data_IF_303280791227
#
_entry.id   IF_303280791227
#
_cell.length_a   1.000
_cell.length_b   1.000
_cell.length_c   1.000
_cell.angle_alpha   90.00
_cell.angle_beta   90.00
_cell.angle_gamma   90.00
#
_symmetry.space_group_name_H-M   'P 1'
#
loop_
_entity.id
_entity.type
_entity.pdbx_description
1 polymer ?
#
# COMPACT_ATOMS: atom_id res chain seq x y z
N UNK A 1 -25.67 46.05 -42.57
CA UNK A 1 -24.59 45.10 -42.37
C UNK A 1 -23.60 45.84 -41.31
N UNK A 2 -23.93 45.78 -40.04
CA UNK A 2 -23.14 46.20 -38.92
C UNK A 2 -23.00 44.86 -37.82
N UNK A 3 -21.26 44.38 -38.34
CA UNK A 3 -21.11 42.60 -37.54
C UNK A 3 -20.23 43.75 -35.91
N UNK A 4 -21.00 44.01 -35.17
CA UNK A 4 -21.10 44.03 -33.81
C UNK A 4 -20.30 43.12 -33.54
N UNK A 5 -18.70 43.39 -33.41
CA UNK A 5 -17.66 42.55 -32.29
C UNK A 5 -17.79 42.41 -31.73
N UNK A 6 -18.68 41.53 -30.47
CA UNK A 6 -18.99 41.49 -28.90
C UNK A 6 -16.99 41.58 -28.47
N UNK A 7 -17.02 43.23 -27.87
CA UNK A 7 -15.43 42.82 -27.09
C UNK A 7 -15.76 42.35 -25.88
N UNK A 8 -15.13 41.27 -25.54
CA UNK A 8 -15.00 40.55 -24.32
C UNK A 8 -14.73 41.30 -23.14
N UNK A 9 -14.88 41.97 -21.95
CA UNK A 9 -14.61 42.89 -21.18
C UNK A 9 -12.95 41.81 -20.57
N UNK A 10 -12.13 42.14 -21.12
CA UNK A 10 -10.97 41.85 -20.16
C UNK A 10 -10.60 42.24 -19.35
N UNK A 11 -10.84 41.69 -17.84
CA UNK A 11 -11.00 41.92 -16.45
C UNK A 11 -9.31 42.27 -16.10
N UNK A 12 -9.30 43.62 -15.98
CA UNK A 12 -7.64 43.89 -15.79
C UNK A 12 -7.07 43.58 -15.10
N UNK A 13 -7.79 43.01 -13.81
CA UNK A 13 -6.92 42.19 -12.54
C UNK A 13 -6.79 40.54 -12.16
N UNK A 14 -7.89 40.30 -13.29
CA UNK A 14 -7.11 38.32 -13.86
C UNK A 14 -5.79 38.34 -14.58
N UNK A 15 -5.89 38.87 -15.76
CA UNK A 15 -4.82 38.92 -16.39
C UNK A 15 -3.39 38.95 -15.74
N UNK A 16 -3.28 39.51 -14.61
CA UNK A 16 -2.33 39.98 -13.92
C UNK A 16 -2.10 38.82 -12.96
N UNK A 17 -2.78 38.36 -12.46
CA UNK A 17 -2.34 36.65 -11.50
C UNK A 17 -2.35 35.68 -12.43
N UNK A 18 -2.70 35.75 -13.59
CA UNK A 18 -2.82 34.29 -14.76
C UNK A 18 -1.12 34.40 -14.80
N UNK A 19 -0.92 35.79 -15.98
CA UNK A 19 0.11 36.32 -16.12
C UNK A 19 1.17 35.71 -15.11
N UNK A 20 1.48 35.94 -14.21
CA UNK A 20 2.02 35.80 -12.70
C UNK A 20 2.15 34.46 -12.82
N UNK A 21 0.93 33.33 -12.28
CA UNK A 21 0.74 31.87 -12.56
C UNK A 21 2.06 31.32 -13.83
N UNK A 22 1.99 31.85 -14.98
CA UNK A 22 2.54 31.34 -16.11
C UNK A 22 3.49 31.78 -16.21
N UNK A 23 4.31 32.86 -15.34
CA UNK A 23 5.45 33.11 -15.13
C UNK A 23 6.40 32.04 -14.26
N UNK A 24 5.64 31.75 -13.47
CA UNK A 24 5.95 30.78 -12.59
C UNK A 24 5.44 30.00 -12.04
N UNK A 25 5.88 28.54 -13.27
CA UNK A 25 4.55 27.66 -12.96
C UNK A 25 4.70 26.67 -11.47
N UNK A 26 5.80 26.33 -10.84
CA UNK A 26 6.53 25.81 -9.74
C UNK A 26 5.85 26.45 -8.73
N UNK A 27 5.32 27.75 -8.71
CA UNK A 27 4.92 28.73 -7.23
C UNK A 27 3.27 28.17 -7.57
N UNK A 28 2.72 28.01 -8.77
CA UNK A 28 1.50 27.50 -9.19
C UNK A 28 0.93 26.25 -8.71
N UNK A 29 1.76 24.78 -9.58
CA UNK A 29 1.92 23.81 -8.73
C UNK A 29 1.84 23.53 -7.41
N UNK A 30 2.97 24.37 -6.48
CA UNK A 30 3.26 24.35 -5.12
C UNK A 30 1.56 24.63 -4.38
N UNK A 31 1.19 26.21 -4.60
CA UNK A 31 -0.01 26.06 -3.92
C UNK A 31 -1.46 25.35 -4.27
N UNK A 32 -1.10 24.48 -5.57
CA UNK A 32 -2.19 23.49 -5.93
C UNK A 32 -2.02 22.19 -5.09
N UNK A 33 -0.79 21.58 -5.02
CA UNK A 33 -0.41 20.54 -4.06
C UNK A 33 0.03 20.85 -2.46
N UNK A 34 -0.42 22.39 -1.91
CA UNK A 34 -0.08 22.85 -0.72
C UNK A 34 -1.24 21.90 0.15
N UNK A 35 -2.41 22.14 -0.57
CA UNK A 35 -3.32 21.49 0.34
C UNK A 35 -3.48 20.11 0.35
N UNK A 36 -3.53 19.48 -0.94
CA UNK A 36 -3.27 17.58 -0.28
C UNK A 36 -2.59 17.47 0.44
N UNK A 37 -1.05 18.23 -0.06
CA UNK A 37 0.40 17.72 1.17
C UNK A 37 0.13 18.05 2.54
N UNK A 38 -0.60 19.26 3.09
CA UNK A 38 -0.77 19.51 4.30
C UNK A 38 -1.45 18.51 4.97
N UNK A 39 -2.72 18.41 4.44
CA UNK A 39 -3.89 17.46 4.65
C UNK A 39 -3.01 15.75 4.99
N UNK A 40 -2.55 15.48 4.05
CA UNK A 40 -1.73 14.34 3.82
C UNK A 40 -0.83 14.17 5.28
N UNK A 41 0.09 15.33 4.79
CA UNK A 41 0.88 15.54 6.17
C UNK A 41 0.24 15.60 7.43
N UNK A 42 -0.28 16.70 8.09
CA UNK A 42 -1.19 16.76 9.25
C UNK A 42 -1.79 15.63 9.62
N UNK A 43 -2.47 14.94 8.71
CA UNK A 43 -3.57 13.92 9.41
C UNK A 43 -2.70 12.68 9.51
N UNK A 44 -1.89 12.24 8.64
CA UNK A 44 -1.20 10.87 8.45
C UNK A 44 0.02 10.90 9.68
N UNK A 45 0.92 12.13 9.79
CA UNK A 45 1.77 12.21 10.46
C UNK A 45 1.77 12.89 12.08
N UNK A 46 0.45 13.40 11.87
CA UNK A 46 -0.54 13.92 13.18
C UNK A 46 -0.50 12.59 14.21
N UNK A 47 -1.64 11.37 13.19
CA UNK A 47 -1.90 10.22 13.84
C UNK A 47 -0.81 9.37 14.29
N UNK A 48 0.29 9.29 13.57
CA UNK A 48 1.20 8.44 13.67
C UNK A 48 1.94 8.99 15.01
N UNK A 49 2.28 10.57 15.33
CA UNK A 49 2.66 11.20 16.13
C UNK A 49 2.04 11.19 17.73
N UNK A 50 0.53 11.04 18.03
CA UNK A 50 -0.22 10.94 18.90
C UNK A 50 -0.44 9.38 19.07
N UNK A 51 -0.32 8.04 18.28
CA UNK A 51 0.15 7.24 18.52
C UNK A 51 1.28 6.86 19.47
N UNK A 52 2.26 7.36 18.85
CA UNK A 52 3.87 6.98 19.54
C UNK A 52 4.10 7.78 20.97
N UNK A 53 3.20 9.23 20.61
CA UNK A 53 3.20 9.90 22.11
C UNK A 53 2.11 8.70 22.75
N UNK A 54 1.46 8.62 22.30
CA UNK A 54 0.44 7.60 23.42
C UNK A 54 0.96 5.98 23.70
N UNK A 55 2.35 5.71 23.20
CA UNK A 55 3.06 4.52 23.62
C UNK A 55 3.94 4.82 24.65
N UNK A 56 4.02 5.80 25.35
CA UNK A 56 4.55 6.10 26.42
C UNK A 56 3.63 6.35 28.00
N UNK A 57 2.39 6.43 27.52
CA UNK A 57 1.31 6.17 28.56
C UNK A 57 0.87 5.08 28.95
N UNK A 58 1.05 4.83 30.61
CA UNK A 58 0.28 3.76 31.21
C UNK A 58 -0.75 2.76 30.62
N UNK A 59 -0.69 2.02 30.48
CA UNK A 59 -1.31 0.57 29.84
C UNK A 59 -1.60 -0.26 31.07
N UNK A 60 -3.10 0.40 31.48
CA UNK A 60 -3.84 -0.92 32.88
C UNK A 60 -4.41 -2.23 31.99
N UNK A 61 -3.62 -3.26 31.63
CA UNK A 61 -4.18 -4.35 31.34
C UNK A 61 -5.45 -4.74 31.34
N UNK A 62 -6.00 -5.22 32.83
CA UNK A 62 -6.85 -5.05 33.38
C UNK A 62 -7.98 -4.24 33.49
N UNK A 63 -7.82 -2.69 32.96
CA UNK A 63 -8.76 -1.85 33.31
C UNK A 63 -9.36 -1.08 31.46
N UNK A 64 -8.46 -1.45 30.76
CA UNK A 64 -8.04 -1.61 29.56
C UNK A 64 -7.74 -0.11 29.03
N UNK A 65 -7.95 1.08 30.23
CA UNK A 65 -7.52 2.33 30.26
C UNK A 65 -6.20 2.87 30.08
N UNK A 66 -5.95 4.17 28.81
CA UNK A 66 -4.97 4.59 29.32
C UNK A 66 -4.85 5.76 29.86
N UNK A 67 -3.94 5.73 31.17
CA UNK A 67 -3.69 6.66 32.08
C UNK A 67 -2.87 8.19 31.52
N UNK A 68 -2.48 9.09 32.05
CA UNK A 68 -1.45 10.08 31.18
C UNK A 68 -0.60 9.99 31.87
N UNK A 69 0.06 8.98 32.78
CA UNK A 69 0.86 8.73 33.65
C UNK A 69 2.42 8.43 32.17
N UNK A 70 3.26 9.20 32.41
CA UNK A 70 4.81 9.28 31.47
C UNK A 70 5.19 7.55 31.86
N UNK A 71 5.26 6.45 31.31
CA UNK A 71 6.46 5.15 31.52
C UNK A 71 6.89 4.80 30.42
N UNK A 72 8.03 3.89 30.72
CA UNK A 72 8.94 3.61 29.47
C UNK A 72 8.64 1.82 29.64
N UNK A 73 7.79 1.19 30.55
CA UNK A 73 7.28 0.09 31.37
C UNK A 73 6.83 -0.75 29.82
N UNK A 74 6.06 -0.29 28.73
CA UNK A 74 5.31 -0.31 27.44
C UNK A 74 6.77 -0.73 26.68
N UNK A 75 7.66 -0.20 26.55
CA UNK A 75 8.56 -0.23 25.83
C UNK A 75 9.54 -1.28 26.26
N UNK A 76 9.82 -1.85 27.69
CA UNK A 76 10.51 -2.47 28.47
C UNK A 76 9.64 -4.06 28.14
N UNK A 77 8.57 -3.87 28.11
CA UNK A 77 7.79 -5.02 28.18
C UNK A 77 8.00 -5.98 26.89
N UNK A 78 8.16 -5.25 25.71
CA UNK A 78 8.53 -5.86 24.19
C UNK A 78 9.78 -6.98 24.47
N UNK A 79 10.70 -6.57 25.53
CA UNK A 79 11.90 -7.42 25.77
C UNK A 79 11.63 -8.59 26.44
N UNK A 80 10.14 -8.87 27.34
CA UNK A 80 10.05 -9.68 27.87
C UNK A 80 10.06 -10.68 27.45
N UNK A 81 10.82 -12.30 27.31
CA UNK A 81 11.08 -13.29 26.95
C UNK A 81 9.34 -13.89 26.28
N UNK A 82 8.48 -13.84 27.10
CA UNK A 82 6.92 -14.35 26.57
C UNK A 82 6.01 -13.09 25.34
N UNK A 83 7.29 -12.05 24.72
CA UNK A 83 6.59 -11.93 23.39
C UNK A 83 8.05 -11.98 22.66
N UNK A 84 8.97 -12.48 22.48
CA UNK A 84 10.45 -13.22 22.01
C UNK A 84 9.98 -13.68 20.85
N UNK A 85 8.91 -15.04 21.25
CA UNK A 85 8.35 -15.80 20.09
C UNK A 85 7.48 -15.36 18.83
N UNK A 86 6.55 -13.91 19.44
CA UNK A 86 6.15 -13.43 18.10
C UNK A 86 6.53 -12.70 17.52
N UNK A 87 8.08 -11.85 18.00
CA UNK A 87 9.18 -11.28 17.17
C UNK A 87 9.73 -11.84 16.11
N UNK A 88 9.99 -13.01 16.60
CA UNK A 88 10.84 -13.76 15.80
C UNK A 88 10.24 -14.65 15.10
N UNK A 89 8.92 -15.10 15.03
CA UNK A 89 8.37 -15.59 14.08
C UNK A 89 7.48 -14.96 13.20
N UNK A 90 7.55 -13.76 13.91
CA UNK A 90 6.78 -12.24 12.14
C UNK A 90 8.09 -11.51 11.79
N UNK A 91 9.61 -11.64 12.12
CA UNK A 91 10.99 -11.45 11.09
C UNK A 91 11.10 -12.59 10.85
N UNK A 92 10.84 -13.89 11.04
CA UNK A 92 11.48 -14.47 10.25
C UNK A 92 10.28 -15.24 8.87
N UNK A 93 9.15 -14.76 9.34
CA UNK A 93 8.08 -14.90 8.25
C UNK A 93 8.42 -13.37 6.93
N UNK A 94 8.60 -12.52 7.70
CA UNK A 94 9.18 -11.17 6.62
C UNK A 94 10.03 -11.63 5.91
N UNK A 95 11.68 -11.80 6.40
CA UNK A 95 12.83 -12.27 6.13
C UNK A 95 12.21 -13.34 4.77
N UNK A 96 12.38 -14.17 5.58
CA UNK A 96 11.33 -15.35 4.41
C UNK A 96 10.97 -15.00 3.33
N UNK A 97 10.10 -14.22 3.70
CA UNK A 97 9.06 -14.07 2.34
C UNK A 97 9.60 -12.98 1.62
N UNK A 98 10.62 -11.96 1.93
CA UNK A 98 11.22 -10.84 1.18
C UNK A 98 12.38 -11.50 0.35
N UNK A 99 12.90 -12.43 0.72
CA UNK A 99 13.87 -13.37 0.11
C UNK A 99 13.42 -14.36 -1.09
N UNK A 100 12.13 -15.07 -0.36
CA UNK A 100 11.42 -15.72 -1.47
C UNK A 100 11.13 -14.91 -2.71
N UNK A 101 10.22 -14.13 -2.47
CA UNK A 101 9.59 -12.64 -3.28
C UNK A 101 10.91 -11.96 -4.38
N UNK A 102 12.04 -11.76 -3.40
CA UNK A 102 13.18 -11.18 -4.39
C UNK A 102 13.92 -12.34 -5.05
N UNK A 103 14.21 -13.58 -4.91
CA UNK A 103 14.40 -14.57 -5.75
C UNK A 103 14.14 -15.53 -6.97
N UNK A 104 12.30 -15.21 -6.70
CA UNK A 104 11.41 -15.17 -7.69
C UNK A 104 11.10 -14.26 -8.87
N UNK A 105 10.53 -12.74 -8.70
CA UNK A 105 10.78 -11.62 -9.11
C UNK A 105 12.18 -11.53 -9.43
N UNK A 106 13.38 -11.00 -9.22
CA UNK A 106 14.34 -11.13 -9.52
C UNK A 106 14.89 -11.59 -11.39
N UNK A 107 14.99 -13.31 -10.89
CA UNK A 107 15.06 -13.86 -12.38
C UNK A 107 13.94 -13.11 -13.78
N UNK A 108 12.43 -13.30 -13.49
CA UNK A 108 11.44 -12.93 -13.98
C UNK A 108 11.65 -11.65 -14.75
N UNK A 109 12.05 -10.36 -13.48
CA UNK A 109 12.16 -9.27 -13.89
C UNK A 109 13.70 -9.15 -15.03
N UNK A 110 14.48 -9.99 -14.96
CA UNK A 110 15.82 -9.43 -15.92
C UNK A 110 15.19 -10.47 -16.93
N UNK A 111 14.53 -11.60 -16.92
CA UNK A 111 13.68 -11.91 -18.17
C UNK A 111 13.11 -11.26 -19.36
N UNK A 112 11.89 -11.14 -18.42
CA UNK A 112 11.19 -9.86 -19.01
C UNK A 112 12.16 -8.22 -19.74
N UNK A 113 13.18 -7.96 -19.21
CA UNK A 113 14.06 -6.80 -19.71
C UNK A 113 14.93 -7.58 -20.88
N UNK A 114 15.34 -8.28 -20.85
CA UNK A 114 16.36 -8.24 -21.79
C UNK A 114 15.90 -9.19 -23.61
N UNK A 115 14.77 -10.28 -22.72
CA UNK A 115 13.96 -11.19 -23.49
C UNK A 115 12.69 -11.26 -24.59
N UNK A 116 11.93 -10.45 -23.88
CA UNK A 116 10.42 -9.78 -24.01
C UNK A 116 10.40 -8.87 -25.31
N UNK A 117 9.80 -8.74 -25.79
CA UNK A 117 9.09 -7.82 -27.14
C UNK A 117 7.55 -7.72 -27.49
N UNK A 118 7.29 -6.87 -27.44
CA UNK A 118 5.66 -7.36 -28.16
C UNK A 118 4.88 -7.62 -26.78
N UNK A 119 3.93 -8.44 -27.99
CA UNK A 119 2.96 -9.31 -27.12
C UNK A 119 3.39 -9.83 -25.94
N UNK A 120 4.14 -10.37 -25.62
CA UNK A 120 5.34 -11.49 -24.57
C UNK A 120 5.44 -10.54 -23.52
N UNK A 121 5.63 -9.49 -23.42
CA UNK A 121 5.83 -8.27 -22.30
C UNK A 121 4.55 -7.93 -21.99
N UNK A 122 3.39 -7.62 -22.75
CA UNK A 122 2.12 -7.27 -22.35
C UNK A 122 1.71 -8.48 -21.50
N UNK A 123 1.89 -9.72 -21.80
CA UNK A 123 1.52 -11.28 -21.25
C UNK A 123 1.91 -11.05 -19.80
N UNK A 124 3.34 -10.78 -19.40
CA UNK A 124 3.69 -11.16 -18.11
C UNK A 124 3.58 -9.56 -17.52
N UNK A 125 3.34 -8.39 -17.82
CA UNK A 125 2.93 -7.45 -17.11
C UNK A 125 1.63 -7.52 -16.49
N UNK A 126 0.16 -8.30 -17.65
CA UNK A 126 -0.71 -8.64 -16.93
C UNK A 126 -1.01 -9.70 -15.83
N UNK A 127 -0.08 -10.27 -16.30
CA UNK A 127 0.00 -11.89 -15.25
C UNK A 127 0.42 -11.27 -13.87
N UNK A 128 1.74 -10.13 -14.20
CA UNK A 128 2.09 -10.13 -12.51
C UNK A 128 1.47 -8.99 -11.99
N UNK A 129 0.65 -8.10 -12.63
CA UNK A 129 -0.19 -6.78 -12.00
C UNK A 129 -1.43 -7.68 -11.94
N UNK A 130 -2.65 -8.42 -12.41
CA UNK A 130 -3.39 -8.96 -11.95
C UNK A 130 -3.87 -9.75 -10.61
N UNK A 131 -2.96 -9.94 -10.00
CA UNK A 131 -2.99 -10.71 -8.79
C UNK A 131 -3.36 -9.73 -7.61
N UNK A 132 -2.24 -8.78 -7.94
CA UNK A 132 -1.99 -7.21 -7.17
C UNK A 132 -3.25 -6.38 -7.19
N UNK A 133 -4.24 -6.94 -8.06
CA UNK A 133 -5.29 -5.80 -7.71
C UNK A 133 -6.71 -6.49 -7.44
N UNK A 134 -6.31 -7.81 -7.31
CA UNK A 134 -7.04 -8.91 -6.29
C UNK A 134 -7.00 -8.17 -4.83
N UNK A 135 -8.64 -8.28 -4.15
CA UNK A 135 -8.28 -8.00 -2.72
C UNK A 135 -8.10 -8.89 -1.92
N UNK A 136 -7.17 -8.15 -0.65
CA UNK A 136 -6.96 -9.36 -0.08
C UNK A 136 -8.00 -10.86 0.68
N UNK A 137 -8.44 -10.45 0.99
CA UNK A 137 -9.92 -11.41 1.28
C UNK A 137 -9.71 -11.81 0.64
N UNK A 138 -10.21 -12.17 -0.48
CA UNK A 138 -10.45 -12.75 -1.76
C UNK A 138 -9.29 -14.03 -2.28
N UNK A 139 -7.89 -13.83 -1.60
CA UNK A 139 -6.74 -14.47 -1.73
C UNK A 139 -6.71 -14.99 -0.58
N UNK A 140 -6.66 -14.95 0.49
CA UNK A 140 -7.15 -14.97 2.06
C UNK A 140 -7.99 -16.60 1.85
N UNK A 141 -9.30 -16.46 1.53
CA UNK A 141 -10.04 -17.61 1.31
C UNK A 141 -9.76 -18.44 -0.03
N UNK A 142 -9.18 -17.64 -0.67
CA UNK A 142 -8.94 -19.11 -1.84
C UNK A 142 -7.79 -19.62 -1.67
N UNK A 143 -6.41 -19.21 -1.06
CA UNK A 143 -5.55 -20.36 -0.21
C UNK A 143 -6.44 -21.07 0.84
N UNK A 144 -7.12 -21.05 2.09
CA UNK A 144 -8.06 -21.71 3.11
C UNK A 144 -8.94 -22.73 2.20
N UNK A 145 -9.79 -22.79 0.71
CA UNK A 145 -10.34 -23.63 0.17
C UNK A 145 -9.20 -24.16 -0.28
N UNK A 146 -8.08 -23.82 -1.03
CA UNK A 146 -7.34 -24.56 -1.67
C UNK A 146 -6.76 -25.53 -0.97
N UNK A 147 -6.42 -25.27 -0.01
CA UNK A 147 -5.66 -25.81 1.49
C UNK A 147 -6.37 -26.77 2.09
N UNK A 148 -7.70 -26.61 1.46
CA UNK A 148 -8.63 -27.66 2.46
C UNK A 148 -8.37 -29.19 2.41
N UNK A 149 -9.03 -29.71 2.71
CA UNK A 149 -8.47 -31.22 2.99
C UNK A 149 -9.24 -31.93 1.85
N UNK A 150 -10.30 -31.48 0.83
CA UNK A 150 -11.17 -32.25 0.57
C UNK A 150 -10.85 -31.68 -1.09
N UNK A 151 -10.47 -30.37 -1.40
CA UNK A 151 -10.53 -29.45 -2.37
C UNK A 151 -8.95 -29.75 -3.29
N UNK A 152 -8.03 -29.93 -3.30
CA UNK A 152 -6.93 -30.25 -3.64
C UNK A 152 -6.76 -31.71 -4.01
N UNK A 153 -7.24 -32.69 -3.39
CA UNK A 153 -7.05 -34.14 -3.10
C UNK A 153 -8.14 -34.64 -3.87
N UNK A 154 -9.34 -33.78 -4.19
CA UNK A 154 -10.35 -34.60 -4.87
C UNK A 154 -10.34 -34.28 -6.42
N UNK A 155 -10.14 -33.15 -6.52
CA UNK A 155 -9.66 -32.44 -8.14
C UNK A 155 -8.50 -32.94 -8.49
N UNK A 156 -7.29 -33.21 -7.81
CA UNK A 156 -6.55 -34.51 -8.37
C UNK A 156 -6.63 -35.58 -8.93
N UNK A 157 -7.25 -35.85 -7.97
CA UNK A 157 -7.94 -37.72 -7.95
C UNK A 157 -8.85 -37.58 -8.84
N UNK A 158 -9.52 -36.81 -9.42
CA UNK A 158 -10.24 -36.92 -10.58
C UNK A 158 -9.78 -36.72 -11.95
N UNK A 159 -8.65 -35.78 -11.77
CA UNK A 159 -7.75 -35.83 -12.67
C UNK A 159 -6.99 -36.76 -13.17
N UNK A 160 -6.38 -37.69 -12.43
CA UNK A 160 -5.81 -38.69 -12.96
C UNK A 160 -6.91 -40.21 -12.85
N UNK A 161 -8.34 -40.13 -12.71
CA UNK A 161 -8.97 -40.72 -13.09
C UNK A 161 -9.48 -41.96 -12.41
N UNK A 162 -8.81 -41.71 -11.47
CA UNK A 162 -9.17 -42.54 -10.32
C UNK A 162 -10.35 -42.53 -8.91
N UNK A 163 -11.46 -42.48 -10.02
CA UNK A 163 -12.96 -42.62 -9.93
C UNK A 163 -13.78 -43.50 -10.33
N UNK A 164 -12.97 -44.91 -11.11
CA UNK A 164 -13.90 -46.18 -11.14
C UNK A 164 -13.08 -47.49 -10.35
N UNK A 165 -13.50 -47.10 -8.95
CA UNK A 165 -13.93 -48.06 -7.49
C UNK A 165 -14.95 -47.79 -7.20
#
# INVERSE_FOLDING_TARGET
MAMNVLQSPSRPGLGKVSGFFWRNPGLGLFLLLLGPLMWFGIVYFGSLLTLLWQGFYTFDDFTMSVTPELTLENIRALFNPANYDIILRTLTMAVAVTIASAILAFPMAWYMARYTSGKMKAFFYIAVMLPMWASYIVKAYAWTLLLAKDAWLSGFYNILGWNHC
#
